data_IF_275906542473
#
_entry.id   IF_275906542473
#
_cell.length_a   1.000
_cell.length_b   1.000
_cell.length_c   1.000
_cell.angle_alpha   90.00
_cell.angle_beta   90.00
_cell.angle_gamma   90.00
#
_symmetry.space_group_name_H-M   'P 1'
#
loop_
_entity.id
_entity.type
_entity.pdbx_description
1 polymer ?
#
# COMPACT_ATOMS: atom_id res chain seq x y z
N UNK A 1 11.13 9.92 2.13
CA UNK A 1 11.05 11.10 0.79
C UNK A 1 10.66 10.17 -0.59
N UNK A 2 10.67 9.39 -0.74
CA UNK A 2 9.79 8.42 -2.01
C UNK A 2 8.58 8.76 -1.94
N UNK A 3 7.67 9.18 -1.29
CA UNK A 3 6.40 9.41 -1.19
C UNK A 3 6.05 10.91 -1.66
N UNK A 4 7.34 11.98 -1.10
CA UNK A 4 7.29 13.56 -1.62
C UNK A 4 7.78 13.33 -3.01
N UNK A 5 8.94 12.93 -3.28
CA UNK A 5 9.20 12.74 -4.82
C UNK A 5 7.98 12.15 -5.82
N UNK A 6 7.43 11.24 -5.47
CA UNK A 6 6.33 10.97 -6.26
C UNK A 6 5.14 11.75 -6.55
N UNK A 7 4.63 12.86 -5.13
CA UNK A 7 4.09 14.21 -5.54
C UNK A 7 4.14 15.15 -6.11
N UNK A 8 5.46 15.36 -6.01
CA UNK A 8 6.14 16.28 -7.20
C UNK A 8 6.32 16.01 -8.84
N UNK A 9 5.62 14.92 -8.83
CA UNK A 9 5.72 14.34 -10.27
C UNK A 9 5.31 15.38 -11.28
N UNK A 10 5.07 16.02 -12.52
CA UNK A 10 4.19 16.97 -12.83
C UNK A 10 3.29 16.26 -13.73
N UNK A 11 3.08 14.86 -13.55
CA UNK A 11 2.23 13.82 -14.32
C UNK A 11 0.83 13.17 -12.91
N UNK A 12 1.70 13.57 -11.98
CA UNK A 12 0.81 12.72 -10.91
C UNK A 12 0.21 13.95 -10.04
N UNK A 13 1.02 14.83 -9.26
CA UNK A 13 0.45 16.24 -8.48
C UNK A 13 -0.89 15.81 -7.92
N UNK A 14 -0.60 14.89 -7.12
CA UNK A 14 -1.56 14.07 -6.06
C UNK A 14 -0.74 14.51 -4.58
N UNK A 15 -1.53 14.38 -3.44
CA UNK A 15 -1.18 14.69 -1.96
C UNK A 15 -0.78 13.37 -2.04
N UNK A 16 0.69 13.18 -1.08
CA UNK A 16 0.78 11.93 -0.14
C UNK A 16 0.94 11.66 0.44
N UNK A 17 -0.01 10.67 1.66
CA UNK A 17 0.05 10.46 2.42
C UNK A 17 1.22 9.24 3.25
N UNK A 18 2.03 9.45 3.97
CA UNK A 18 3.30 8.34 4.52
C UNK A 18 2.27 8.41 5.30
N UNK A 19 2.03 6.70 6.04
CA UNK A 19 1.42 6.41 7.11
C UNK A 19 2.08 5.48 7.83
N UNK A 20 2.51 5.50 9.26
CA UNK A 20 3.09 4.65 10.19
C UNK A 20 2.82 4.02 11.23
N UNK A 21 2.70 3.21 11.74
CA UNK A 21 1.77 2.29 13.20
C UNK A 21 2.29 3.34 14.38
N UNK A 22 1.35 3.96 14.64
CA UNK A 22 1.52 4.91 16.27
C UNK A 22 1.87 3.88 17.45
N UNK A 23 3.00 4.36 18.07
CA UNK A 23 3.43 3.37 18.95
C UNK A 23 4.31 2.75 18.89
N UNK A 24 4.42 1.47 18.26
CA UNK A 24 4.83 0.63 17.53
C UNK A 24 6.61 1.00 16.53
N UNK A 25 6.01 1.98 15.94
CA UNK A 25 6.91 2.36 14.80
C UNK A 25 7.64 4.18 15.15
N UNK A 26 6.08 4.98 15.89
CA UNK A 26 6.95 6.24 16.17
C UNK A 26 7.37 6.18 17.53
N UNK A 27 7.50 5.46 18.65
CA UNK A 27 7.84 5.51 19.99
C UNK A 27 9.23 4.60 19.91
N UNK A 28 9.34 3.49 18.94
CA UNK A 28 10.29 2.88 18.83
C UNK A 28 11.38 2.88 18.67
N UNK A 29 12.35 2.79 19.31
CA UNK A 29 14.16 3.36 19.28
C UNK A 29 15.03 2.84 18.57
N UNK A 30 15.58 3.03 17.96
CA UNK A 30 16.61 1.86 17.01
C UNK A 30 17.11 2.72 16.37
N UNK A 31 18.59 2.23 15.72
CA UNK A 31 19.76 2.89 14.89
C UNK A 31 18.75 2.63 13.85
N UNK A 32 18.81 3.92 12.79
CA UNK A 32 18.28 4.43 11.82
C UNK A 32 19.19 4.46 10.69
N UNK A 33 19.28 4.34 9.69
CA UNK A 33 19.69 5.35 8.43
C UNK A 33 19.35 6.28 7.45
N UNK A 34 19.81 7.38 7.94
CA UNK A 34 19.32 8.96 7.81
C UNK A 34 20.19 8.95 6.30
N UNK A 35 19.14 9.65 5.26
CA UNK A 35 19.58 10.49 4.02
C UNK A 35 20.87 11.37 4.74
N UNK A 36 21.38 11.89 3.48
CA UNK A 36 22.74 13.02 3.39
C UNK A 36 21.84 14.36 4.25
N UNK A 37 22.28 14.81 5.46
CA UNK A 37 21.86 16.77 5.18
C UNK A 37 21.51 17.13 4.10
N UNK A 38 22.38 17.12 2.53
CA UNK A 38 22.48 17.92 1.57
C UNK A 38 21.02 17.12 0.38
N UNK A 39 20.81 15.94 0.67
CA UNK A 39 19.65 15.48 0.05
C UNK A 39 18.46 16.67 0.16
N UNK A 40 18.03 16.94 -1.33
CA UNK A 40 17.12 17.72 -1.99
C UNK A 40 16.29 16.93 -2.58
N UNK A 41 14.69 17.59 -2.78
CA UNK A 41 13.57 16.75 -3.85
C UNK A 41 14.64 17.32 -5.01
N UNK A 42 14.12 16.73 -6.19
CA UNK A 42 14.45 17.24 -7.66
C UNK A 42 13.50 18.29 -7.30
N UNK A 43 13.94 19.28 -8.45
CA UNK A 43 13.42 20.35 -8.89
C UNK A 43 12.02 20.06 -9.73
N UNK A 44 10.91 20.63 -9.68
CA UNK A 44 10.07 20.59 -10.61
C UNK A 44 9.58 20.48 -11.67
N UNK A 45 9.88 20.29 -13.00
CA UNK A 45 9.45 20.93 -14.19
C UNK A 45 8.51 21.68 -13.91
N UNK A 46 8.35 22.80 -13.84
CA UNK A 46 7.70 24.32 -14.15
C UNK A 46 6.91 24.25 -15.15
N UNK A 47 7.31 24.10 -16.50
CA UNK A 47 6.74 24.40 -17.94
C UNK A 47 6.15 22.94 -17.89
N UNK A 48 6.04 21.88 -17.63
CA UNK A 48 5.48 20.58 -17.70
C UNK A 48 4.04 20.48 -16.43
N UNK A 49 3.97 21.40 -15.79
CA UNK A 49 2.86 21.12 -14.54
C UNK A 49 1.28 21.50 -15.73
N UNK A 50 0.28 20.76 -15.33
CA UNK A 50 -0.82 20.92 -15.79
C UNK A 50 -2.09 21.84 -15.09
N UNK A 51 -1.32 22.51 -14.03
CA UNK A 51 -1.55 23.86 -13.73
C UNK A 51 -0.45 24.71 -13.78
N UNK A 52 -0.77 25.75 -13.87
CA UNK A 52 0.17 27.09 -13.94
C UNK A 52 0.15 27.55 -12.35
N UNK A 53 1.28 28.22 -12.07
CA UNK A 53 1.54 28.55 -10.48
C UNK A 53 0.73 29.58 -10.34
N UNK A 54 0.22 29.89 -9.12
CA UNK A 54 -0.42 31.63 -9.22
C UNK A 54 0.28 32.32 -8.74
N UNK A 55 -0.18 34.05 -9.75
CA UNK A 55 1.16 34.51 -9.30
C UNK A 55 0.59 35.90 -9.78
N UNK A 56 0.90 37.10 -10.10
CA UNK A 56 0.09 38.11 -10.36
C UNK A 56 -0.03 38.16 -11.93
N UNK A 57 0.41 37.64 -12.54
CA UNK A 57 0.26 37.44 -14.12
C UNK A 57 -1.04 36.14 -14.52
N UNK A 58 -1.02 35.68 -13.53
CA UNK A 58 -1.67 34.15 -13.49
C UNK A 58 -2.60 34.53 -12.14
N UNK A 59 -3.51 35.49 -12.34
CA UNK A 59 -4.18 35.35 -10.37
C UNK A 59 -4.91 34.13 -10.72
N UNK A 60 -5.68 33.83 -9.63
CA UNK A 60 -6.94 32.61 -9.45
C UNK A 60 -7.63 32.57 -9.60
N UNK A 61 -8.57 33.82 -9.91
CA UNK A 61 -9.40 34.50 -10.66
C UNK A 61 -9.85 33.84 -12.23
N UNK A 62 -8.69 33.94 -12.33
CA UNK A 62 -8.29 33.48 -14.00
C UNK A 62 -8.07 31.54 -14.29
N UNK A 63 -7.95 30.79 -13.24
CA UNK A 63 -7.68 29.63 -13.20
C UNK A 63 -8.51 28.86 -11.83
N UNK A 64 -9.45 30.05 -11.60
CA UNK A 64 -10.44 28.87 -10.60
C UNK A 64 -11.37 28.49 -11.41
N UNK A 65 -11.09 27.11 -12.00
CA UNK A 65 -12.38 26.04 -12.06
C UNK A 65 -12.99 25.67 -11.08
N UNK A 66 -13.85 26.60 -10.43
CA UNK A 66 -14.64 26.44 -9.70
C UNK A 66 -15.72 26.23 -10.81
N UNK A 67 -16.19 24.65 -11.27
CA UNK A 67 -17.32 24.32 -11.80
C UNK A 67 -18.54 25.43 -11.11
N UNK A 68 -19.33 25.81 -11.59
CA UNK A 68 -20.85 26.05 -11.16
C UNK A 68 -21.27 24.51 -10.55
N UNK A 69 -20.59 24.11 -9.35
CA UNK A 69 -20.83 23.26 -8.96
C UNK A 69 -22.30 23.80 -7.83
N UNK A 70 -22.71 25.14 -8.12
CA UNK A 70 -24.13 25.77 -8.65
C UNK A 70 -24.97 24.82 -10.12
N UNK A 71 -25.94 24.07 -9.27
CA UNK A 71 -26.79 23.91 -10.41
C UNK A 71 -26.58 22.29 -11.28
N UNK A 72 -27.86 21.57 -10.64
CA UNK A 72 -28.16 19.90 -11.09
C UNK A 72 -28.02 19.92 -13.00
N UNK A 73 -26.38 20.50 -13.60
CA UNK A 73 -26.96 19.69 -15.03
C UNK A 73 -25.83 19.08 -15.15
N UNK A 74 -26.23 18.11 -16.57
CA UNK A 74 -24.91 17.38 -17.31
C UNK A 74 -23.82 17.88 -17.18
N UNK A 75 -23.27 19.51 -17.55
CA UNK A 75 -21.99 19.81 -17.51
C UNK A 75 -21.17 19.45 -16.44
N UNK A 76 -21.38 20.02 -15.34
CA UNK A 76 -21.25 19.70 -13.96
C UNK A 76 -20.88 18.19 -14.00
N UNK A 77 -21.82 17.37 -13.80
CA UNK A 77 -21.40 15.85 -13.49
C UNK A 77 -20.64 15.19 -14.51
N UNK A 78 -20.13 15.67 -16.10
CA UNK A 78 -19.48 15.40 -16.57
C UNK A 78 -18.07 16.21 -16.17
N UNK A 79 -18.29 17.18 -16.14
CA UNK A 79 -16.82 17.50 -15.43
C UNK A 79 -15.93 16.79 -14.02
N UNK A 80 -16.80 16.72 -13.19
CA UNK A 80 -16.43 15.88 -12.00
C UNK A 80 -16.04 14.42 -11.95
N UNK A 81 -16.90 13.91 -13.15
CA UNK A 81 -16.33 12.36 -13.84
C UNK A 81 -14.64 12.77 -14.45
N UNK A 82 -14.81 13.68 -15.44
CA UNK A 82 -13.41 13.49 -15.93
C UNK A 82 -12.61 13.73 -14.54
N UNK A 83 -12.58 14.71 -13.21
CA UNK A 83 -11.59 14.55 -12.54
C UNK A 83 -11.87 13.71 -11.50
N UNK A 84 -12.64 12.94 -11.38
CA UNK A 84 -11.87 11.64 -10.50
C UNK A 84 -11.70 10.80 -11.47
N UNK A 85 -11.57 10.77 -12.93
CA UNK A 85 -11.30 9.75 -13.58
C UNK A 85 -9.47 10.19 -13.87
N UNK A 86 -8.89 11.50 -13.97
CA UNK A 86 -7.79 11.72 -14.00
C UNK A 86 -6.95 11.47 -12.53
N UNK A 87 -7.85 11.53 -11.53
CA UNK A 87 -6.82 11.55 -10.32
C UNK A 87 -7.02 9.67 -9.86
N UNK A 88 -7.59 9.21 -10.33
CA UNK A 88 -7.58 7.74 -10.25
C UNK A 88 -6.25 7.28 -11.59
N UNK A 89 -6.28 7.74 -12.65
CA UNK A 89 -4.83 7.78 -13.67
C UNK A 89 -3.26 8.45 -13.45
N UNK A 90 -3.78 9.29 -12.53
CA UNK A 90 -2.52 9.91 -11.86
C UNK A 90 -1.89 9.10 -10.78
N UNK A 91 -3.06 8.59 -9.80
CA UNK A 91 -2.38 7.49 -9.22
C UNK A 91 -2.11 6.27 -9.65
N UNK A 92 -2.71 5.38 -11.05
CA UNK A 92 -1.53 4.61 -11.57
C UNK A 92 -0.55 4.93 -12.13
N UNK A 93 -0.27 6.25 -12.74
CA UNK A 93 0.80 6.86 -13.27
C UNK A 93 2.22 6.67 -12.01
N UNK A 94 1.79 7.37 -11.12
CA UNK A 94 2.25 7.17 -9.71
C UNK A 94 3.01 5.94 -9.42
N UNK A 95 2.47 4.76 -9.54
CA UNK A 95 3.23 3.56 -9.75
C UNK A 95 4.23 3.17 -10.09
N UNK A 96 5.13 3.59 -11.71
CA UNK A 96 6.32 3.56 -11.96
C UNK A 96 7.55 4.23 -11.40
N UNK A 97 6.83 5.50 -10.96
CA UNK A 97 8.04 6.41 -9.43
C UNK A 97 8.20 5.42 -8.36
N UNK A 98 6.27 4.59 -7.57
CA UNK A 98 6.96 3.78 -6.48
C UNK A 98 8.04 2.98 -6.68
N UNK A 99 7.53 1.95 -7.91
CA UNK A 99 8.57 0.93 -8.14
C UNK A 99 9.91 1.31 -8.07
N UNK A 100 10.44 2.15 -8.82
CA UNK A 100 12.15 2.81 -8.88
C UNK A 100 12.36 3.07 -7.51
N UNK A 101 11.64 3.83 -6.83
CA UNK A 101 12.22 4.51 -5.36
C UNK A 101 12.29 3.25 -4.54
N UNK A 102 11.04 2.83 -4.44
CA UNK A 102 10.83 1.35 -3.29
C UNK A 102 11.32 0.58 -3.51
N UNK A 103 12.38 0.22 -4.72
CA UNK A 103 12.84 -1.22 -5.48
C UNK A 103 11.68 -2.49 -5.25
N UNK A 104 10.72 -2.00 -6.06
CA UNK A 104 9.16 -2.72 -6.12
C UNK A 104 8.75 -2.37 -5.57
N UNK A 105 7.16 -2.13 -5.62
CA UNK A 105 6.05 -1.99 -4.36
C UNK A 105 5.80 -3.10 -3.59
N UNK A 106 5.92 -4.21 -3.89
CA UNK A 106 5.97 -5.51 -3.27
C UNK A 106 7.27 -6.19 -2.55
N UNK A 107 7.62 -6.54 -1.67
CA UNK A 107 8.33 -7.36 -0.90
C UNK A 107 8.45 -8.82 -0.37
N UNK A 108 8.87 -9.87 -1.16
CA UNK A 108 8.82 -11.33 -0.82
C UNK A 108 9.84 -12.03 -0.23
N UNK A 109 9.53 -13.19 0.03
CA UNK A 109 10.29 -14.16 1.28
C UNK A 109 9.59 -15.35 0.80
N UNK A 110 10.32 -16.23 0.41
CA UNK A 110 9.83 -17.99 0.32
C UNK A 110 8.98 -17.89 -1.13
N UNK A 111 8.78 -17.45 -2.56
CA UNK A 111 8.26 -17.02 -3.39
C UNK A 111 7.72 -18.73 -3.62
N UNK A 112 8.12 -19.70 -3.29
CA UNK A 112 7.20 -21.29 -3.82
C UNK A 112 6.86 -22.03 -2.46
N UNK A 113 6.75 -21.13 -1.57
CA UNK A 113 5.55 -21.23 0.08
C UNK A 113 4.05 -21.61 -0.99
N UNK A 114 3.50 -22.57 -0.38
CA UNK A 114 2.47 -22.83 -0.34
C UNK A 114 1.38 -21.74 0.44
N UNK A 115 1.75 -22.18 1.85
CA UNK A 115 0.94 -21.17 3.25
C UNK A 115 1.77 -19.43 3.18
N UNK A 116 1.03 -18.37 2.83
CA UNK A 116 1.43 -16.98 2.58
C UNK A 116 0.92 -16.35 4.12
N UNK A 117 1.90 -15.40 4.67
CA UNK A 117 1.68 -14.12 5.22
C UNK A 117 1.51 -13.17 4.39
N UNK A 118 0.29 -12.31 4.35
CA UNK A 118 0.16 -10.73 3.56
C UNK A 118 0.03 -9.82 4.64
N UNK A 119 0.84 -9.11 4.74
CA UNK A 119 1.52 -7.86 5.45
C UNK A 119 1.62 -6.77 5.00
N UNK A 120 1.52 -5.35 5.92
CA UNK A 120 1.65 -4.07 5.71
C UNK A 120 2.10 -3.55 6.84
N UNK A 121 2.77 -2.17 6.76
CA UNK A 121 3.01 -1.86 8.02
C UNK A 121 4.00 -2.55 9.30
N UNK A 122 4.11 -2.58 10.45
CA UNK A 122 4.61 -3.13 11.65
C UNK A 122 4.35 -4.98 11.27
N UNK A 123 3.16 -5.05 11.41
CA UNK A 123 2.92 -6.49 11.00
C UNK A 123 4.13 -7.18 10.37
N UNK A 124 4.35 -6.80 9.36
CA UNK A 124 5.32 -7.35 8.29
C UNK A 124 6.40 -8.04 9.47
N UNK A 125 6.78 -6.73 10.68
CA UNK A 125 8.37 -7.38 10.95
C UNK A 125 7.22 -9.27 12.31
N UNK A 126 6.55 -8.75 12.64
CA UNK A 126 5.89 -9.98 12.95
C UNK A 126 5.90 -11.54 12.53
N UNK A 127 4.89 -10.69 11.06
CA UNK A 127 5.20 -12.03 10.19
C UNK A 127 6.10 -12.54 9.69
N UNK A 128 7.39 -11.74 9.97
CA UNK A 128 8.78 -12.01 8.96
C UNK A 128 9.30 -12.81 10.57
N UNK A 129 9.31 -12.28 11.76
CA UNK A 129 9.82 -13.46 12.73
C UNK A 129 8.84 -14.86 12.62
N UNK A 130 7.72 -14.63 12.44
CA UNK A 130 6.78 -15.90 12.22
C UNK A 130 7.31 -17.01 11.01
N UNK A 131 7.86 -16.38 9.78
CA UNK A 131 8.23 -16.81 8.52
C UNK A 131 9.72 -17.88 8.94
N UNK A 132 10.65 -17.05 10.21
CA UNK A 132 11.78 -17.51 10.28
C UNK A 132 11.36 -18.76 11.44
N UNK A 133 10.75 -18.65 12.48
CA UNK A 133 10.39 -19.62 13.61
C UNK A 133 9.99 -20.78 12.78
N UNK A 134 8.89 -20.57 11.39
CA UNK A 134 8.62 -21.60 10.72
C UNK A 134 9.37 -22.18 9.90
N UNK A 135 10.36 -21.93 9.28
CA UNK A 135 11.66 -21.83 8.87
C UNK A 135 13.09 -23.70 9.77
N UNK A 136 12.75 -22.96 10.78
CA UNK A 136 13.48 -23.36 12.39
C UNK A 136 12.87 -24.65 12.59
N UNK A 137 11.57 -25.24 11.90
CA UNK A 137 10.69 -26.10 12.31
C UNK A 137 10.82 -27.03 10.93
N UNK A 138 10.95 -26.48 10.31
CA UNK A 138 11.57 -27.39 8.72
C UNK A 138 10.20 -26.97 7.95
N UNK A 139 9.46 -26.14 7.76
CA UNK A 139 8.68 -25.95 7.31
C UNK A 139 8.36 -24.24 6.76
N UNK A 140 7.94 -24.61 5.25
CA UNK A 140 8.20 -23.93 4.25
C UNK A 140 6.68 -22.36 4.36
N UNK A 141 7.45 -21.45 4.57
CA UNK A 141 6.16 -19.98 4.75
C UNK A 141 6.44 -18.92 4.16
N UNK A 142 5.46 -18.05 3.13
CA UNK A 142 6.03 -17.04 2.35
C UNK A 142 5.30 -15.91 3.09
N UNK A 143 6.35 -14.75 2.84
CA UNK A 143 5.34 -13.66 3.33
C UNK A 143 5.57 -12.57 2.08
N UNK A 144 4.99 -12.03 2.05
CA UNK A 144 4.51 -10.76 0.75
C UNK A 144 3.94 -9.72 1.87
N UNK A 145 5.10 -8.31 1.77
CA UNK A 145 4.90 -7.33 2.02
C UNK A 145 4.52 -6.29 1.30
N UNK A 146 3.35 -5.97 1.48
CA UNK A 146 2.77 -4.51 0.62
C UNK A 146 3.27 -3.36 1.03
N UNK A 147 4.38 -2.65 0.06
CA UNK A 147 4.93 -1.15 0.57
C UNK A 147 3.98 0.04 0.27
N UNK A 148 3.09 -0.02 -0.80
CA UNK A 148 2.14 0.94 -1.21
C UNK A 148 0.77 0.66 -1.18
N UNK A 149 -0.11 1.12 -0.40
CA UNK A 149 -1.77 0.83 -0.28
C UNK A 149 -2.26 1.54 -1.68
N UNK A 150 -1.90 2.62 -1.92
CA UNK A 150 -2.00 3.88 -2.83
C UNK A 150 -1.04 3.74 -3.85
N UNK A 151 -0.80 4.25 -5.17
CA UNK A 151 -1.83 2.69 -6.00
C UNK A 151 -1.20 1.30 -5.59
N UNK A 152 -2.30 0.24 -5.27
CA UNK A 152 -2.13 -0.68 -4.76
C UNK A 152 -1.52 -1.67 -5.60
N UNK A 153 -0.94 -2.53 -5.42
CA UNK A 153 0.40 -3.13 -6.66
C UNK A 153 -0.46 -5.07 -6.84
N UNK A 154 -1.70 -4.67 -7.32
CA UNK A 154 -2.84 -5.78 -7.87
C UNK A 154 -2.46 -6.70 -8.54
N UNK A 155 -1.50 -6.82 -9.67
CA UNK A 155 -1.11 -7.65 -10.61
C UNK A 155 -0.02 -8.34 -10.04
N UNK A 156 0.85 -7.47 -9.26
CA UNK A 156 1.82 -7.99 -8.38
C UNK A 156 1.45 -9.15 -7.49
N UNK A 157 0.62 -8.53 -6.79
CA UNK A 157 0.16 -9.53 -5.80
C UNK A 157 -0.33 -11.08 -5.95
N UNK A 158 -1.27 -11.00 -7.70
CA UNK A 158 -1.99 -11.96 -7.81
C UNK A 158 -0.76 -12.93 -8.22
N UNK A 159 0.17 -12.32 -9.19
CA UNK A 159 1.04 -13.04 -9.88
C UNK A 159 1.91 -14.01 -8.67
N UNK A 160 1.98 -13.38 -7.72
CA UNK A 160 2.75 -13.62 -6.10
C UNK A 160 1.92 -14.85 -5.92
N UNK A 161 1.03 -14.77 -5.87
CA UNK A 161 0.34 -15.55 -4.74
C UNK A 161 -0.66 -16.47 -5.66
N UNK A 162 -0.55 -16.40 -6.91
CA UNK A 162 -1.31 -17.24 -7.61
C UNK A 162 -1.52 -19.13 -7.85
N UNK A 163 -0.40 -19.32 -6.58
CA UNK A 163 0.06 -20.82 -6.37
C UNK A 163 -0.02 -21.13 -5.19
N UNK A 164 -0.52 -19.43 -4.41
CA UNK A 164 -0.66 -20.26 -2.96
C UNK A 164 -1.82 -21.13 -2.26
N UNK A 165 -1.99 -22.13 -1.73
CA UNK A 165 -2.97 -22.63 -1.03
C UNK A 165 -3.82 -21.92 -0.15
N UNK A 166 -3.00 -21.46 0.76
CA UNK A 166 -3.64 -20.61 1.99
C UNK A 166 -2.86 -19.37 2.51
N UNK A 167 -3.53 -18.06 2.66
CA UNK A 167 -3.19 -16.98 2.59
C UNK A 167 -3.70 -16.49 3.89
N UNK A 168 -2.79 -16.13 5.22
CA UNK A 168 -3.22 -14.96 6.55
C UNK A 168 -3.28 -14.20 6.16
N UNK A 169 -3.72 -13.03 6.87
CA UNK A 169 -3.66 -11.82 6.31
C UNK A 169 -3.58 -11.15 7.71
N UNK A 170 -2.54 -11.31 8.85
CA UNK A 170 -2.29 -9.82 10.16
C UNK A 170 -2.63 -8.88 9.73
N UNK A 171 -3.59 -7.78 10.18
CA UNK A 171 -3.59 -6.64 10.02
C UNK A 171 -4.01 -5.80 11.23
N UNK A 172 -3.59 -4.39 11.53
CA UNK A 172 -4.29 -3.40 13.06
C UNK A 172 -5.35 -2.73 12.44
N UNK A 173 -5.99 -2.97 11.27
CA UNK A 173 -7.36 -2.53 10.80
C UNK A 173 -8.58 -3.33 11.31
N UNK A 174 -9.05 -2.83 12.49
CA UNK A 174 -10.26 -3.83 13.02
C UNK A 174 -11.04 -3.85 12.03
N UNK A 175 -11.75 -2.85 10.94
CA UNK A 175 -12.67 -3.83 9.95
C UNK A 175 -11.99 -4.45 8.74
N UNK A 176 -10.64 -4.93 9.03
CA UNK A 176 -10.64 -6.14 8.10
C UNK A 176 -9.92 -5.50 6.68
N UNK A 177 -9.67 -4.18 6.70
CA UNK A 177 -9.89 -3.29 5.16
C UNK A 177 -8.83 -4.51 4.22
N UNK A 178 -7.56 -4.71 4.30
CA UNK A 178 -6.29 -5.63 3.55
C UNK A 178 -6.81 -6.84 3.33
N UNK A 179 -7.58 -7.40 3.77
CA UNK A 179 -8.31 -8.85 3.91
C UNK A 179 -9.25 -8.68 3.00
N UNK A 180 -10.45 -7.38 2.81
CA UNK A 180 -11.42 -7.37 2.21
C UNK A 180 -10.59 -7.15 0.68
N UNK A 181 -10.09 -6.04 0.56
CA UNK A 181 -8.99 -5.86 -0.61
C UNK A 181 -8.34 -7.01 -1.44
N UNK A 182 -7.44 -8.13 -0.48
CA UNK A 182 -6.66 -9.10 -1.10
C UNK A 182 -8.07 -9.96 -1.46
N UNK A 183 -9.02 -10.23 -0.65
CA UNK A 183 -10.05 -11.09 -1.38
C UNK A 183 -10.91 -10.65 -2.82
N UNK A 184 -11.20 -9.40 -2.74
CA UNK A 184 -11.58 -9.56 -4.11
C UNK A 184 -10.62 -9.15 -5.06
N UNK A 185 -9.18 -8.96 -5.12
CA UNK A 185 -8.34 -8.84 -6.39
C UNK A 185 -7.61 -10.15 -6.44
N UNK A 186 -7.87 -11.20 -5.37
CA UNK A 186 -7.60 -13.04 -5.18
C UNK A 186 -8.88 -13.55 -6.22
N UNK A 187 -10.34 -13.05 -5.76
CA UNK A 187 -10.99 -13.43 -6.38
C UNK A 187 -11.14 -14.08 -8.03
N UNK A 188 -11.12 -15.75 -8.05
CA UNK A 188 -11.41 -16.17 -9.48
C UNK A 188 -9.70 -16.47 -10.16
N UNK A 189 -8.54 -15.77 -9.37
CA UNK A 189 -7.46 -15.50 -9.60
C UNK A 189 -6.26 -16.54 -9.01
N UNK A 190 -7.09 -17.10 -7.82
CA UNK A 190 -6.20 -17.81 -6.55
C UNK A 190 -6.65 -18.88 -5.94
N UNK A 191 -6.57 -19.72 -6.28
CA UNK A 191 -7.48 -21.06 -5.46
C UNK A 191 -7.69 -21.29 -3.74
N UNK A 192 -6.68 -20.16 -3.41
CA UNK A 192 -6.24 -20.25 -2.01
C UNK A 192 -6.88 -19.62 -0.89
N UNK A 193 -7.59 -20.43 0.08
CA UNK A 193 -7.89 -20.01 1.35
C UNK A 193 -7.21 -19.21 1.95
N UNK A 194 -8.39 -18.07 2.19
CA UNK A 194 -7.90 -16.63 2.18
C UNK A 194 -8.45 -16.54 4.04
N UNK A 195 -7.57 -16.57 4.87
CA UNK A 195 -7.99 -16.17 6.52
C UNK A 195 -7.67 -14.94 6.98
N UNK A 196 -9.01 -14.39 7.49
CA UNK A 196 -9.08 -12.86 7.73
C UNK A 196 -7.88 -12.94 9.17
N UNK A 197 -7.34 -12.14 9.60
CA UNK A 197 -6.30 -12.02 10.55
C UNK A 197 -5.15 -12.92 11.14
N UNK A 198 -4.29 -12.77 12.23
CA UNK A 198 -5.06 -12.15 13.41
C UNK A 198 -5.19 -10.52 13.20
N UNK A 199 -6.28 -9.71 13.94
CA UNK A 199 -6.79 -8.60 13.93
C UNK A 199 -6.31 -7.55 15.23
N UNK A 200 -5.32 -6.44 15.09
CA UNK A 200 -5.20 -6.36 16.46
C UNK A 200 -5.51 -4.80 16.36
N UNK A 201 -5.65 -4.08 17.43
CA UNK A 201 -6.30 -2.67 17.02
C UNK A 201 -6.00 -2.19 18.83
N UNK A 202 -6.01 -0.87 18.55
CA UNK A 202 -6.35 0.13 19.81
C UNK A 202 -4.85 0.16 20.94
N UNK A 203 -3.88 -0.26 19.96
CA UNK A 203 -2.67 -0.24 20.64
C UNK A 203 -2.19 -1.22 21.12
N UNK A 204 -2.59 -2.20 21.12
CA UNK A 204 -2.49 -3.50 21.24
C UNK A 204 -1.45 -3.69 20.58
N UNK A 205 -0.52 -5.33 21.13
CA UNK A 205 0.90 -5.84 20.50
C UNK A 205 0.41 -6.74 19.84
N UNK A 206 1.09 -7.08 18.70
CA UNK A 206 0.60 -8.30 17.73
C UNK A 206 1.82 -9.71 17.61
N UNK A 207 1.74 -10.29 19.14
CA UNK A 207 2.70 -11.54 19.28
C UNK A 207 3.00 -12.19 17.75
N UNK A 208 4.05 -12.68 18.01
CA UNK A 208 4.67 -13.57 16.72
C UNK A 208 3.48 -14.76 16.74
N UNK A 209 3.87 -14.73 18.08
CA UNK A 209 2.64 -16.31 18.43
C UNK A 209 1.30 -16.63 18.20
N UNK A 210 1.02 -15.32 18.51
CA UNK A 210 -0.70 -14.91 18.10
C UNK A 210 -0.65 -15.61 16.41
N UNK A 211 0.42 -15.28 15.25
CA UNK A 211 0.33 -15.02 13.83
C UNK A 211 0.52 -16.96 14.05
N UNK A 212 1.67 -17.28 14.25
CA UNK A 212 2.08 -18.83 14.31
C UNK A 212 0.33 -19.70 14.70
N UNK A 213 -0.35 -19.57 15.88
CA UNK A 213 -1.61 -20.10 16.34
C UNK A 213 -2.61 -20.07 15.43
N UNK A 214 -2.82 -18.86 14.74
CA UNK A 214 -3.44 -18.71 13.42
C UNK A 214 -3.40 -19.28 12.10
N UNK A 215 -2.06 -19.47 11.88
CA UNK A 215 -1.20 -20.64 10.98
C UNK A 215 -2.14 -21.96 11.01
N UNK A 216 -1.50 -22.34 11.97
CA UNK A 216 -1.79 -23.45 12.84
C UNK A 216 -3.05 -24.04 12.82
N UNK A 217 -4.16 -23.00 13.01
CA UNK A 217 -5.59 -23.00 12.64
C UNK A 217 -6.17 -23.10 11.12
N UNK A 218 -5.59 -22.00 10.60
CA UNK A 218 -6.00 -22.44 9.21
C UNK A 218 -5.45 -23.23 8.51
N UNK A 219 -4.54 -23.74 8.97
CA UNK A 219 -3.67 -25.47 8.71
C UNK A 219 -4.69 -26.46 8.92
N UNK A 220 -5.22 -26.18 10.18
CA UNK A 220 -5.98 -27.47 10.59
C UNK A 220 -7.56 -27.94 9.93
N UNK A 221 -8.57 -26.49 9.22
CA UNK A 221 -9.32 -26.37 8.72
C UNK A 221 -8.85 -26.93 7.02
N UNK A 222 -8.30 -27.45 6.77
CA UNK A 222 -8.06 -28.10 5.56
C UNK A 222 -7.53 -29.27 6.11
N UNK A 223 -7.42 -30.47 6.04
CA UNK A 223 -6.83 -32.03 5.40
C UNK A 223 -7.66 -32.53 4.22
#
# INVERSE_FOLDING_TARGET
MAAFEVAEQVDVTLPAVVSVDGFFVTHARGPVSMPSADYKLNPRDGWRNAVPAMDNENPPARISRDAPIQKSNFISYHMHASWQQEVFAAVERSARYFEKLLRGRIEIVNPDAEDWLVASGSAVSQAREAVRQEGEQGRKVGLLKIKTLRPFPTLQIIQALKKAKRILIPEFNQAGWMHKELTSILYGQCPAQIVAGPRVYGGMTMPTEMILEWLQDARKRIK
#
